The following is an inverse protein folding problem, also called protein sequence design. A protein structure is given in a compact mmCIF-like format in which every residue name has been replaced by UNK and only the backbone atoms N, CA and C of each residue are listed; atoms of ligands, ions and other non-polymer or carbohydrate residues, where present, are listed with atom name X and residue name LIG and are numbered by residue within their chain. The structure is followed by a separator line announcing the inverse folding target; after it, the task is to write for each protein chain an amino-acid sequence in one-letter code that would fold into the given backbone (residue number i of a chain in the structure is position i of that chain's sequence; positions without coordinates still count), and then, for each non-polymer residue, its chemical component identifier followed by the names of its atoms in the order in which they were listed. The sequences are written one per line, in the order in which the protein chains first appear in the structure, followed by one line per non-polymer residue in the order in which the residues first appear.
data_IF_888132972643
#
_entry.id   IF_888132972643
#
_cell.length_a   1.000
_cell.length_b   1.000
_cell.length_c   1.000
_cell.angle_alpha   90.00
_cell.angle_beta   90.00
_cell.angle_gamma   90.00
#
_symmetry.space_group_name_H-M   'P 1'
#
loop_
_entity.id
_entity.type
_entity.pdbx_description
1 polymer ?
#
# COMPACT_ATOMS: atom_id res chain seq x y z
N UNK A 1 19.92 9.57 18.75
CA UNK A 1 19.30 7.93 18.50
C UNK A 1 20.39 7.73 17.94
N UNK A 2 21.51 7.93 16.32
CA UNK A 2 22.57 6.99 16.06
C UNK A 2 23.71 6.78 16.36
N UNK A 3 24.26 7.73 17.73
CA UNK A 3 24.70 6.81 18.45
C UNK A 3 25.47 5.84 19.35
N UNK A 4 24.05 5.85 19.95
CA UNK A 4 23.61 4.20 20.15
C UNK A 4 23.09 3.17 19.21
N UNK A 5 22.96 3.05 17.82
CA UNK A 5 22.98 2.26 17.12
C UNK A 5 21.31 1.97 17.07
N UNK A 6 20.51 3.27 17.46
CA UNK A 6 19.38 2.98 17.19
C UNK A 6 18.75 3.47 16.33
N UNK A 7 17.53 2.94 15.13
CA UNK A 7 16.99 3.40 13.84
C UNK A 7 15.31 3.84 14.26
N UNK A 8 14.61 4.73 13.80
CA UNK A 8 13.67 5.18 13.61
C UNK A 8 12.81 5.38 12.15
N UNK A 9 12.05 4.84 12.53
CA UNK A 9 11.26 4.67 10.60
C UNK A 9 9.95 4.51 10.71
N UNK A 10 9.46 5.57 10.21
CA UNK A 10 7.65 5.16 10.04
C UNK A 10 7.08 4.51 9.08
N UNK A 11 5.48 4.44 9.34
CA UNK A 11 5.23 3.76 7.95
C UNK A 11 4.12 4.57 7.42
N UNK A 12 3.36 4.52 6.53
CA UNK A 12 2.07 5.15 6.23
C UNK A 12 1.36 3.92 5.58
N UNK A 13 0.47 3.46 6.38
CA UNK A 13 -0.29 2.39 5.79
C UNK A 13 -1.40 3.12 4.60
N UNK A 14 -2.10 2.32 3.57
CA UNK A 14 -2.98 3.10 2.99
C UNK A 14 -4.52 2.42 3.34
N UNK A 15 -5.41 2.09 2.02
CA UNK A 15 -6.72 1.46 2.81
C UNK A 15 -6.43 -0.01 3.01
N UNK A 16 -6.44 -0.53 4.05
CA UNK A 16 -6.78 -1.89 4.59
C UNK A 16 -7.74 -1.70 5.00
N UNK A 17 -8.74 -2.77 4.64
CA UNK A 17 -10.06 -2.84 4.92
C UNK A 17 -9.92 -3.70 6.80
N UNK A 18 -10.57 -2.86 7.58
CA UNK A 18 -10.56 -3.19 9.08
C UNK A 18 -12.40 -3.52 9.56
N UNK A 19 -12.92 -3.70 10.74
CA UNK A 19 -13.86 -3.38 11.27
C UNK A 19 -14.04 -1.78 11.24
N UNK A 20 -13.55 -0.91 11.48
CA UNK A 20 -13.55 0.69 11.86
C UNK A 20 -14.10 1.51 10.47
N UNK A 21 -13.07 0.94 9.51
CA UNK A 21 -13.48 1.37 8.00
C UNK A 21 -14.12 0.79 7.13
N UNK A 22 -14.57 -0.24 7.36
CA UNK A 22 -15.53 -1.11 6.86
C UNK A 22 -15.79 -1.01 5.08
N UNK A 23 -14.68 -0.91 4.67
CA UNK A 23 -13.80 -0.66 2.56
C UNK A 23 -15.26 -1.97 2.31
N UNK A 24 -14.49 -3.17 2.91
CA UNK A 24 -15.29 -4.12 1.57
C UNK A 24 -16.85 -4.51 1.79
N UNK A 25 -17.31 -3.87 2.74
CA UNK A 25 -18.92 -3.57 3.31
C UNK A 25 -19.43 -2.50 2.06
N UNK A 26 -18.86 -1.72 2.05
CA UNK A 26 -19.67 -0.80 0.66
C UNK A 26 -20.08 -1.56 -0.14
N UNK A 27 -20.77 -0.85 -1.21
CA UNK A 27 -21.75 -1.05 -2.24
C UNK A 27 -20.15 -0.99 -3.24
N UNK A 28 -20.54 -2.00 -4.45
CA UNK A 28 -19.66 -2.70 -5.56
C UNK A 28 -19.44 -1.32 -6.33
N UNK A 29 -19.98 -0.41 -6.68
CA UNK A 29 -19.76 0.53 -7.33
C UNK A 29 -18.49 1.91 -6.35
N UNK A 30 -18.88 1.87 -5.27
CA UNK A 30 -17.86 2.68 -4.27
C UNK A 30 -17.07 2.19 -3.72
N UNK A 31 -16.64 0.31 -3.95
CA UNK A 31 -15.35 0.14 -3.62
C UNK A 31 -14.86 0.01 -4.98
N UNK A 32 -15.31 -0.14 -6.40
CA UNK A 32 -14.61 0.69 -7.35
C UNK A 32 -13.84 1.58 -7.99
N UNK A 33 -14.53 2.29 -7.28
CA UNK A 33 -14.01 3.80 -6.76
C UNK A 33 -13.10 4.40 -5.90
N UNK A 34 -12.83 3.25 -5.11
CA UNK A 34 -12.18 3.71 -4.28
C UNK A 34 -10.46 2.99 -4.64
N UNK A 35 -11.13 1.67 -5.30
CA UNK A 35 -10.28 1.01 -5.44
C UNK A 35 -9.20 1.48 -6.91
N UNK A 36 -10.10 2.39 -7.65
CA UNK A 36 -9.19 2.79 -9.29
C UNK A 36 -8.19 3.86 -8.30
N UNK A 37 -8.42 5.00 -7.32
CA UNK A 37 -7.55 5.24 -7.17
C UNK A 37 -6.02 4.76 -6.53
N UNK A 38 -6.22 3.54 -6.74
CA UNK A 38 -4.68 2.61 -5.86
C UNK A 38 -4.19 2.15 -7.06
N UNK A 39 -2.70 2.21 -7.20
CA UNK A 39 -1.78 1.79 -8.66
C UNK A 39 -1.86 0.15 -8.69
N UNK A 40 -1.76 -0.68 -7.89
CA UNK A 40 -1.93 -2.07 -7.51
C UNK A 40 -4.07 -2.26 -7.31
N UNK A 41 -4.53 -1.33 -7.37
CA UNK A 41 -5.73 -1.65 -7.64
C UNK A 41 -6.10 -3.01 -6.76
N UNK A 42 -5.85 -2.98 -5.27
CA UNK A 42 -6.43 -3.90 -4.66
C UNK A 42 -6.16 -3.50 -3.27
N UNK A 43 -6.90 -3.96 -2.30
CA UNK A 43 -6.88 -3.53 -0.70
C UNK A 43 -5.70 -4.24 -0.06
N UNK A 44 -5.10 -3.35 0.80
CA UNK A 44 -4.23 -3.90 0.98
C UNK A 44 -4.08 -4.84 2.55
N UNK A 45 -3.61 -5.69 2.54
CA UNK A 45 -4.06 -7.09 3.90
C UNK A 45 -3.07 -6.06 5.03
N UNK A 46 -3.67 -6.87 6.53
CA UNK A 46 -2.93 -6.77 7.63
C UNK A 46 -1.79 -7.60 7.44
N UNK A 47 -1.65 -7.90 7.42
CA UNK A 47 0.16 -8.83 7.17
C UNK A 47 1.28 -8.19 5.90
N UNK A 48 0.60 -7.19 5.04
CA UNK A 48 0.96 -6.29 4.06
C UNK A 48 2.32 -5.69 5.34
N UNK A 49 1.18 -5.18 6.30
CA UNK A 49 2.02 -3.97 7.32
C UNK A 49 2.79 -4.77 8.51
N UNK A 50 2.62 -6.09 8.80
CA UNK A 50 3.00 -6.96 9.86
C UNK A 50 4.25 -7.35 9.20
N UNK A 51 4.35 -7.67 8.03
CA UNK A 51 5.61 -7.99 7.43
C UNK A 51 6.55 -6.81 7.03
N UNK A 52 6.10 -5.60 6.96
CA UNK A 52 7.12 -4.68 6.66
C UNK A 52 7.36 -4.53 8.03
N UNK A 53 7.30 -4.16 9.60
CA UNK A 53 7.17 -4.17 10.73
C UNK A 53 8.19 -5.18 11.14
N UNK A 54 7.94 -6.39 10.75
CA UNK A 54 9.26 -7.58 10.95
C UNK A 54 10.06 -7.13 10.19
N UNK A 55 10.14 -6.89 9.49
CA UNK A 55 11.75 -6.84 8.44
C UNK A 55 12.00 -5.55 8.82
N UNK A 56 11.45 -4.53 9.40
CA UNK A 56 12.22 -3.31 10.24
C UNK A 56 12.68 -3.66 11.14
N UNK A 57 11.88 -4.69 12.06
CA UNK A 57 12.94 -4.72 12.97
C UNK A 57 13.85 -5.82 13.31
N UNK A 58 14.66 -6.04 11.91
CA UNK A 58 15.50 -7.39 11.88
C UNK A 58 16.48 -7.03 11.31
N UNK A 59 17.59 -7.55 11.72
CA UNK A 59 19.10 -7.15 11.35
C UNK A 59 18.74 -6.77 9.61
N UNK A 60 18.45 -7.37 9.20
CA UNK A 60 18.33 -7.17 7.25
C UNK A 60 18.24 -5.55 7.36
N UNK A 61 17.38 -4.90 8.31
CA UNK A 61 16.97 -3.58 8.10
C UNK A 61 18.04 -2.93 9.00
N UNK A 62 18.83 -3.13 9.17
CA UNK A 62 20.20 -2.37 10.07
C UNK A 62 20.64 -0.93 9.04
N UNK A 63 20.67 -0.59 8.42
CA UNK A 63 21.01 0.53 7.50
C UNK A 63 19.44 1.27 7.10
N UNK A 64 18.22 0.92 7.46
CA UNK A 64 16.65 1.70 7.34
C UNK A 64 16.58 2.52 8.56
N UNK A 65 16.65 4.09 8.61
CA UNK A 65 16.57 4.94 9.36
C UNK A 65 16.50 6.52 8.59
N UNK A 66 15.72 7.14 9.59
CA UNK A 66 15.03 8.21 8.99
C UNK A 66 14.06 8.57 8.42
N UNK A 67 13.17 7.52 7.45
CA UNK A 67 12.41 7.60 6.33
C UNK A 67 10.91 6.98 7.17
N UNK A 68 10.10 7.69 5.87
CA UNK A 68 8.63 6.99 5.89
C UNK A 68 8.19 5.97 5.03
N UNK A 69 7.85 4.92 5.08
CA UNK A 69 7.63 3.91 4.20
C UNK A 69 5.99 4.16 3.86
N UNK A 70 5.86 4.30 2.26
CA UNK A 70 4.38 4.08 1.87
C UNK A 70 4.20 3.14 1.46
N UNK A 71 2.69 2.00 2.37
CA UNK A 71 2.55 0.90 2.20
C UNK A 71 1.26 0.91 1.56
N UNK A 72 0.90 1.78 0.70
CA UNK A 72 -0.79 2.06 0.07
C UNK A 72 -0.80 1.29 -1.27
N UNK A 73 -0.04 0.62 -1.83
CA UNK A 73 -0.25 0.04 -3.25
C UNK A 73 -0.10 1.44 -4.45
N UNK A 74 0.23 2.30 -3.87
CA UNK A 74 0.59 3.39 -4.56
C UNK A 74 -0.05 4.43 -4.56
N UNK A 75 -1.06 4.50 -3.78
CA UNK A 75 -2.44 6.16 -3.92
C UNK A 75 -1.44 6.97 -3.95
N UNK A 76 -0.34 7.16 -3.65
CA UNK A 76 0.31 8.68 -3.64
C UNK A 76 1.16 9.12 -4.93
N UNK A 77 1.81 7.59 -5.62
CA UNK A 77 2.37 7.34 -6.94
C UNK A 77 1.65 7.43 -8.25
N UNK A 78 1.09 7.90 -7.87
CA UNK A 78 -0.27 7.74 -9.59
C UNK A 78 -0.89 9.08 -9.21
N UNK A 79 -1.59 9.65 -10.50
CA UNK A 79 -2.62 10.54 -10.29
C UNK A 79 -3.99 9.82 -11.03
N UNK A 80 -4.07 8.77 -12.16
CA UNK A 80 -5.16 8.52 -12.23
C UNK A 80 -4.59 7.12 -13.14
N UNK A 81 -4.38 5.85 -12.17
CA UNK A 81 -4.06 4.77 -12.34
C UNK A 81 -5.07 4.16 -13.07
N UNK A 82 -6.26 4.20 -13.32
CA UNK A 82 -7.38 3.68 -13.88
C UNK A 82 -6.81 3.82 -15.48
N UNK A 83 -6.04 4.87 -15.85
CA UNK A 83 -5.83 4.91 -17.48
C UNK A 83 -4.97 3.76 -17.62
N UNK A 84 -3.94 3.34 -17.15
CA UNK A 84 -2.70 2.25 -16.90
C UNK A 84 -3.71 0.80 -17.38
N UNK A 85 -4.82 0.57 -16.53
CA UNK A 85 -5.48 -0.54 -16.61
C UNK A 85 -6.32 -0.74 -17.29
N UNK A 86 -7.40 0.37 -18.17
CA UNK A 86 -7.93 0.90 -19.71
C UNK A 86 -6.95 0.09 -20.68
N UNK A 87 -5.90 1.10 -20.88
CA UNK A 87 -4.69 0.51 -21.53
C UNK A 87 -4.32 -0.60 -22.09
N UNK A 88 -3.92 -0.99 -20.46
CA UNK A 88 -3.58 -2.86 -21.20
C UNK A 88 -4.43 -3.71 -20.95
N UNK A 89 -6.13 -3.18 -20.62
CA UNK A 89 -6.97 -3.91 -21.65
C UNK A 89 -7.10 -3.81 -22.76
N UNK A 90 -7.21 -2.52 -23.82
CA UNK A 90 -7.71 -2.54 -25.31
C UNK A 90 -6.03 -3.04 -25.75
N UNK A 91 -4.71 -3.40 -24.87
CA UNK A 91 -3.55 -4.25 -25.50
C UNK A 91 -4.07 -5.75 -25.41
N UNK A 92 -4.99 -5.98 -24.57
CA UNK A 92 -5.30 -7.58 -24.54
C UNK A 92 -4.89 -8.18 -23.48
N UNK A 93 -4.12 -7.68 -22.43
CA UNK A 93 -3.47 -7.87 -21.17
C UNK A 93 -4.85 -8.40 -20.41
N UNK A 94 -4.24 -9.47 -19.63
CA UNK A 94 -5.09 -10.25 -18.80
C UNK A 94 -4.71 -8.89 -17.08
N UNK A 95 -5.94 -8.91 -16.61
CA UNK A 95 -6.01 -7.75 -15.42
C UNK A 95 -6.21 -7.93 -14.25
N UNK A 96 -6.19 -9.79 -14.00
CA UNK A 96 -6.41 -9.90 -12.49
C UNK A 96 -7.98 -10.12 -12.66
#
# INVERSE_FOLDING_TARGET
MGPWNITATAYAPGMIPTAINHFTERPDDEQSRLLDTLTLRSWGEKSDIANLICFLASDQARYITGTLIDISGGKLATQVPRIAYERAADEGLDLL
#
